data_IF_394686319527
#
_entry.id   IF_394686319527
#
_cell.length_a   1.000
_cell.length_b   1.000
_cell.length_c   1.000
_cell.angle_alpha   90.00
_cell.angle_beta   90.00
_cell.angle_gamma   90.00
#
_symmetry.space_group_name_H-M   'P 1'
#
loop_
_entity.id
_entity.type
_entity.pdbx_description
1 polymer ?
#
# COMPACT_ATOMS: atom_id res chain seq x y z
N UNK A 1 -16.93 15.85 27.07
CA UNK A 1 -15.96 16.00 25.78
C UNK A 1 -16.28 16.17 24.47
N UNK A 2 -15.74 18.15 24.17
CA UNK A 2 -16.61 18.60 22.92
C UNK A 2 -16.65 18.05 21.87
N UNK A 3 -17.65 17.90 21.14
CA UNK A 3 -17.35 16.89 19.67
C UNK A 3 -17.35 17.89 18.73
N UNK A 4 -16.99 19.17 19.02
CA UNK A 4 -16.11 20.22 18.09
C UNK A 4 -14.96 20.26 17.80
N UNK A 5 -14.11 19.65 18.65
CA UNK A 5 -12.78 19.69 19.47
C UNK A 5 -12.06 18.37 18.77
N UNK A 6 -13.34 17.81 18.61
CA UNK A 6 -13.09 16.41 18.11
C UNK A 6 -13.03 16.16 16.48
N UNK A 7 -13.98 16.84 16.53
CA UNK A 7 -13.97 17.28 14.59
C UNK A 7 -13.12 17.90 13.77
N UNK A 8 -12.18 19.03 14.41
CA UNK A 8 -10.81 19.82 14.20
C UNK A 8 -10.37 19.22 14.73
N UNK A 9 -9.83 18.26 15.32
CA UNK A 9 -8.55 17.13 15.33
C UNK A 9 -8.65 16.23 13.98
N UNK A 10 -9.84 15.50 13.75
CA UNK A 10 -10.24 14.62 12.47
C UNK A 10 -9.72 15.39 11.48
N UNK A 11 -10.11 16.58 11.57
CA UNK A 11 -10.09 17.28 9.99
C UNK A 11 -7.95 17.91 9.73
N UNK A 12 -7.84 18.59 11.10
CA UNK A 12 -6.18 18.03 11.21
C UNK A 12 -5.25 17.12 10.92
N UNK A 13 -5.70 15.43 11.12
CA UNK A 13 -4.97 14.36 10.66
C UNK A 13 -5.56 14.17 9.52
N UNK A 14 -6.50 14.40 8.80
CA UNK A 14 -6.77 14.49 7.30
C UNK A 14 -6.17 15.10 6.42
N UNK A 15 -6.20 16.18 6.86
CA UNK A 15 -5.07 17.57 6.02
C UNK A 15 -3.78 17.22 5.64
N UNK A 16 -3.32 16.77 6.68
CA UNK A 16 -1.89 16.33 6.88
C UNK A 16 -1.58 15.08 6.31
N UNK A 17 -2.40 14.17 6.34
CA UNK A 17 -2.44 12.90 5.19
C UNK A 17 -2.80 13.10 3.73
N UNK A 18 -3.28 14.12 2.85
CA UNK A 18 -3.65 14.64 2.28
C UNK A 18 -2.16 15.31 1.41
N UNK A 19 -1.81 16.13 2.45
CA UNK A 19 -0.63 17.04 2.15
C UNK A 19 0.38 16.48 1.91
N UNK A 20 0.70 14.87 2.65
CA UNK A 20 1.78 14.37 2.76
C UNK A 20 1.23 12.79 1.42
N UNK A 21 0.23 13.02 0.75
CA UNK A 21 0.35 11.74 -0.22
C UNK A 21 0.53 12.57 -1.45
N UNK A 22 0.16 13.94 -1.32
CA UNK A 22 0.65 15.02 -2.74
C UNK A 22 2.25 15.34 -2.37
N UNK A 23 3.15 15.28 -1.73
CA UNK A 23 4.39 15.59 -1.57
C UNK A 23 4.87 14.28 -2.18
N UNK A 24 4.21 13.37 -1.55
CA UNK A 24 5.15 12.00 -2.02
C UNK A 24 4.71 11.89 -3.75
N UNK A 25 3.18 12.60 -4.40
CA UNK A 25 3.47 12.38 -5.66
C UNK A 25 4.55 13.35 -6.67
N UNK A 26 4.48 14.69 -5.68
CA UNK A 26 5.67 15.49 -6.37
C UNK A 26 6.88 14.72 -6.24
N UNK A 27 7.80 14.14 -5.56
CA UNK A 27 8.72 13.61 -5.67
C UNK A 27 8.65 13.08 -6.30
N UNK A 28 7.77 12.12 -6.73
CA UNK A 28 7.80 10.81 -7.36
C UNK A 28 8.02 11.35 -9.29
N UNK A 29 6.90 12.45 -9.26
CA UNK A 29 7.15 13.27 -10.81
C UNK A 29 8.38 13.56 -11.32
N UNK A 30 8.99 14.43 -10.58
CA UNK A 30 10.23 15.21 -10.26
C UNK A 30 11.40 14.02 -10.39
N UNK A 31 11.69 12.86 -9.77
CA UNK A 31 12.39 12.08 -9.93
C UNK A 31 11.87 11.08 -11.26
N UNK A 32 10.81 10.57 -12.02
CA UNK A 32 10.15 10.11 -13.41
C UNK A 32 11.03 11.72 -14.26
N UNK A 33 10.38 12.40 -14.20
CA UNK A 33 11.23 13.35 -15.11
C UNK A 33 12.57 13.58 -15.35
N UNK A 34 13.36 13.85 -14.11
CA UNK A 34 15.37 13.59 -14.19
C UNK A 34 14.95 12.14 -14.91
N UNK A 35 14.45 11.11 -14.45
CA UNK A 35 14.94 9.99 -15.51
C UNK A 35 14.75 9.53 -16.89
N UNK A 36 13.51 10.64 -17.37
CA UNK A 36 13.43 11.03 -18.64
C UNK A 36 13.74 11.58 -19.42
N UNK A 37 14.41 12.71 -18.66
CA UNK A 37 15.81 13.72 -18.97
C UNK A 37 16.57 12.83 -19.76
N UNK A 38 17.69 11.91 -18.74
CA UNK A 38 18.23 11.26 -18.85
C UNK A 38 18.26 10.50 -20.07
N UNK A 39 17.47 9.54 -20.29
CA UNK A 39 17.13 8.41 -21.37
C UNK A 39 16.88 9.81 -22.65
N UNK A 40 16.22 10.28 -22.30
CA UNK A 40 16.36 11.29 -23.18
C UNK A 40 17.53 12.14 -23.86
N UNK A 41 18.44 12.28 -23.44
CA UNK A 41 20.12 12.33 -23.79
C UNK A 41 20.73 11.35 -23.97
N UNK A 42 20.53 10.63 -23.75
CA UNK A 42 20.97 8.83 -23.71
C UNK A 42 20.70 8.21 -25.18
N UNK A 43 19.19 8.87 -25.92
CA UNK A 43 18.56 8.42 -26.88
C UNK A 43 19.42 9.34 -28.07
N UNK A 44 19.31 10.87 -27.86
CA UNK A 44 19.76 11.77 -28.56
C UNK A 44 21.30 11.86 -28.93
N UNK A 45 21.85 10.70 -28.27
CA UNK A 45 23.61 10.91 -28.16
C UNK A 45 24.40 12.34 -27.36
N UNK A 46 23.14 13.54 -26.92
CA UNK A 46 23.60 14.83 -27.11
C UNK A 46 23.60 14.61 -25.19
N UNK A 47 24.73 14.93 -24.63
CA UNK A 47 25.11 15.20 -23.02
C UNK A 47 25.76 16.62 -22.72
N UNK A 48 25.84 17.28 -24.01
CA UNK A 48 27.01 18.02 -24.26
C UNK A 48 25.94 19.93 -23.86
N UNK A 49 24.63 19.49 -24.55
CA UNK A 49 24.03 20.68 -24.04
C UNK A 49 22.36 20.12 -23.77
N UNK A 50 22.34 20.03 -22.61
CA UNK A 50 21.37 19.00 -21.57
C UNK A 50 20.07 20.37 -21.42
N UNK A 51 19.36 20.68 -22.06
CA UNK A 51 18.61 21.85 -21.46
C UNK A 51 17.45 20.95 -20.92
N UNK A 52 17.38 21.33 -19.08
CA UNK A 52 16.73 20.63 -18.04
C UNK A 52 14.91 21.05 -18.24
N UNK A 53 15.12 21.95 -18.84
CA UNK A 53 13.36 22.04 -19.34
C UNK A 53 13.13 22.02 -20.62
N UNK A 54 12.23 20.71 -20.48
CA UNK A 54 11.11 20.49 -21.79
C UNK A 54 9.84 20.31 -21.09
N UNK A 55 9.39 21.19 -21.37
CA UNK A 55 7.80 21.52 -20.72
C UNK A 55 6.69 20.28 -21.43
N UNK A 56 7.15 19.50 -22.50
CA UNK A 56 6.21 18.43 -23.13
C UNK A 56 6.78 17.56 -22.43
N UNK A 57 8.04 16.68 -22.29
CA UNK A 57 8.45 16.06 -21.46
C UNK A 57 7.68 16.02 -19.75
N UNK A 58 7.95 17.21 -19.34
CA UNK A 58 7.47 17.54 -17.79
C UNK A 58 5.67 16.81 -17.79
N UNK A 59 5.19 17.27 -18.88
CA UNK A 59 3.61 17.65 -18.93
C UNK A 59 2.84 16.09 -19.40
N UNK A 60 3.82 15.31 -19.80
CA UNK A 60 3.76 14.13 -20.10
C UNK A 60 3.84 13.39 -18.92
N UNK A 61 5.19 13.60 -18.24
CA UNK A 61 5.87 12.39 -17.13
C UNK A 61 4.84 12.60 -15.98
N UNK A 62 4.35 13.98 -15.64
CA UNK A 62 3.85 14.49 -15.13
C UNK A 62 2.01 13.95 -14.68
N UNK A 63 1.65 13.75 -15.93
CA UNK A 63 0.12 13.55 -16.00
C UNK A 63 0.18 11.82 -16.41
N UNK A 64 0.96 11.23 -17.12
CA UNK A 64 1.49 9.83 -16.98
C UNK A 64 1.03 9.03 -15.56
N UNK A 65 1.89 10.11 -14.59
CA UNK A 65 2.38 9.64 -13.05
C UNK A 65 0.95 9.84 -12.71
N UNK A 66 0.26 10.98 -12.89
CA UNK A 66 -0.94 11.00 -12.23
C UNK A 66 -2.06 10.08 -12.35
N UNK A 67 -2.09 9.63 -13.80
CA UNK A 67 -2.99 9.09 -14.17
C UNK A 67 -2.70 7.88 -14.03
N UNK A 68 -1.51 6.97 -13.59
CA UNK A 68 -1.29 5.49 -13.28
C UNK A 68 -1.83 5.42 -11.73
N UNK A 69 -1.23 6.55 -10.76
CA UNK A 69 -1.50 6.60 -9.17
C UNK A 69 -2.97 6.70 -9.23
N UNK A 70 -3.64 7.88 -10.14
CA UNK A 70 -5.19 7.32 -9.74
C UNK A 70 -5.70 6.23 -10.06
N UNK A 71 -5.38 5.50 -11.24
CA UNK A 71 -6.06 4.48 -11.76
C UNK A 71 -5.43 3.64 -10.57
N UNK A 72 -4.55 3.27 -10.67
CA UNK A 72 -4.16 1.82 -9.46
C UNK A 72 -4.58 2.23 -7.91
N UNK A 73 -5.06 3.57 -7.28
CA UNK A 73 -5.75 4.16 -6.27
C UNK A 73 -7.23 3.31 -6.48
N UNK A 74 -7.70 3.89 -7.62
CA UNK A 74 -9.28 4.07 -7.55
C UNK A 74 -9.80 2.14 -7.53
N UNK A 75 -8.39 1.35 -8.71
CA UNK A 75 -8.58 -0.04 -8.60
C UNK A 75 -9.02 -0.73 -7.78
N UNK A 76 -7.70 -0.20 -6.85
CA UNK A 76 -7.43 -1.08 -5.00
C UNK A 76 -8.58 -0.68 -4.76
N UNK A 77 -9.39 0.43 -4.17
CA UNK A 77 -10.02 0.74 -3.57
C UNK A 77 -11.35 0.09 -3.90
N UNK A 78 -11.76 0.09 -5.20
CA UNK A 78 -12.84 -0.74 -5.84
C UNK A 78 -12.66 -2.50 -5.55
N UNK A 79 -11.85 -2.56 -5.81
CA UNK A 79 -11.52 -3.99 -5.10
C UNK A 79 -11.46 -4.64 -3.53
N UNK A 80 -11.61 -3.29 -2.87
CA UNK A 80 -11.93 -3.54 -1.69
C UNK A 80 -13.17 -3.60 -1.30
N UNK A 81 -14.45 -3.04 -1.98
CA UNK A 81 -15.71 -2.39 -1.83
C UNK A 81 -16.38 -3.44 -1.07
N UNK A 82 -15.99 -5.08 -1.02
CA UNK A 82 -16.80 -5.99 -0.69
C UNK A 82 -16.53 -5.90 0.88
N UNK A 83 -15.60 -5.15 1.30
CA UNK A 83 -15.29 -4.73 2.69
C UNK A 83 -14.63 -5.46 3.37
N UNK A 84 -14.57 -6.20 4.91
CA UNK A 84 -13.41 -6.16 5.35
C UNK A 84 -13.10 -8.10 5.04
N UNK A 85 -13.66 -8.47 4.52
CA UNK A 85 -13.58 -9.88 3.99
C UNK A 85 -12.31 -9.88 3.20
N UNK A 86 -12.90 -8.90 2.28
CA UNK A 86 -11.58 -8.80 0.98
C UNK A 86 -10.15 -8.29 1.41
N UNK A 87 -10.72 -7.68 2.54
CA UNK A 87 -8.84 -7.30 3.21
C UNK A 87 -8.60 -8.49 3.69
N UNK A 88 -8.75 -9.32 4.44
CA UNK A 88 -8.65 -10.20 5.08
C UNK A 88 -7.71 -11.60 4.30
N UNK A 89 -8.79 -11.66 3.21
CA UNK A 89 -8.52 -12.81 2.49
C UNK A 89 -7.32 -12.48 1.33
N UNK A 90 -6.99 -11.32 1.22
CA UNK A 90 -6.00 -10.80 0.32
C UNK A 90 -4.72 -10.85 1.05
N UNK A 91 -4.57 -10.73 2.56
CA UNK A 91 -3.64 -11.02 3.27
C UNK A 91 -3.07 -12.85 3.39
N UNK A 92 -4.27 -13.60 2.83
CA UNK A 92 -4.17 -14.75 3.43
C UNK A 92 -4.68 -15.73 4.54
N UNK A 93 -5.79 -14.52 4.84
CA UNK A 93 -6.68 -15.03 6.13
C UNK A 93 -7.51 -16.11 5.38
N UNK A 94 -7.88 -16.93 6.35
CA UNK A 94 -8.92 -17.95 6.44
C UNK A 94 -9.65 -18.00 7.37
N UNK A 95 -10.80 -18.09 6.78
CA UNK A 95 -12.25 -17.99 7.65
C UNK A 95 -12.46 -18.40 8.75
N UNK A 96 -12.28 -18.61 10.27
CA UNK A 96 -12.49 -19.67 11.10
C UNK A 96 -13.94 -19.82 11.40
N UNK A 97 -13.75 -21.31 11.35
CA UNK A 97 -15.57 -22.30 11.23
C UNK A 97 -15.73 -21.57 12.99
N UNK A 98 -17.17 -21.56 13.16
CA UNK A 98 -18.01 -21.46 14.27
C UNK A 98 -17.64 -22.59 14.87
N UNK A 99 -17.71 -23.98 14.51
CA UNK A 99 -17.41 -25.68 14.89
C UNK A 99 -16.09 -25.61 14.45
N UNK A 100 -15.21 -25.04 14.66
CA UNK A 100 -13.95 -25.32 14.87
C UNK A 100 -13.66 -26.41 15.96
N UNK A 101 -12.68 -27.43 15.55
CA UNK A 101 -12.14 -28.18 16.75
C UNK A 101 -10.76 -27.83 17.07
N UNK A 102 -10.32 -26.78 16.25
CA UNK A 102 -9.12 -26.26 17.45
C UNK A 102 -9.02 -25.19 18.57
N UNK A 103 -8.85 -26.01 19.45
CA UNK A 103 -8.94 -24.94 21.11
C UNK A 103 -8.16 -23.59 21.17
N UNK A 104 -7.15 -23.02 20.04
CA UNK A 104 -6.75 -21.99 19.93
C UNK A 104 -7.69 -21.07 19.25
N UNK A 105 -8.72 -21.64 18.05
CA UNK A 105 -9.25 -20.91 17.29
C UNK A 105 -10.81 -20.74 17.65
N UNK A 106 -11.25 -21.71 18.95
CA UNK A 106 -12.28 -21.66 19.96
C UNK A 106 -12.14 -20.60 20.71
N UNK A 107 -10.90 -20.25 21.96
CA UNK A 107 -10.45 -19.32 22.28
C UNK A 107 -10.85 -17.59 21.50
N UNK A 108 -10.03 -17.72 20.63
CA UNK A 108 -10.18 -16.68 19.69
C UNK A 108 -11.20 -16.29 19.54
N UNK A 109 -12.59 -16.98 18.99
CA UNK A 109 -13.69 -16.73 18.32
C UNK A 109 -14.47 -16.59 20.08
N UNK A 110 -14.54 -17.20 21.02
CA UNK A 110 -15.05 -16.82 22.85
C UNK A 110 -14.67 -15.14 22.98
N UNK A 111 -13.41 -14.90 22.54
CA UNK A 111 -12.85 -13.48 22.72
C UNK A 111 -13.50 -12.56 22.58
N UNK A 112 -13.86 -12.46 21.13
CA UNK A 112 -14.76 -12.07 19.84
C UNK A 112 -15.54 -11.60 20.27
N UNK A 113 -16.68 -12.85 20.92
CA UNK A 113 -17.88 -12.86 21.13
C UNK A 113 -18.48 -11.62 22.47
N UNK A 114 -17.17 -12.31 23.29
CA UNK A 114 -17.18 -11.37 24.92
C UNK A 114 -17.06 -10.04 24.02
N UNK A 115 -16.29 -9.55 23.52
CA UNK A 115 -15.86 -8.11 23.42
C UNK A 115 -17.26 -7.20 22.37
N UNK A 116 -17.36 -8.18 21.64
CA UNK A 116 -19.01 -7.82 20.81
C UNK A 116 -20.06 -7.45 21.72
N UNK A 117 -20.30 -8.65 22.54
CA UNK A 117 -21.11 -8.31 23.51
C UNK A 117 -21.11 -6.93 24.65
N UNK A 118 -19.71 -7.09 25.11
CA UNK A 118 -19.61 -5.66 25.92
C UNK A 118 -19.62 -4.63 24.99
N UNK A 119 -19.54 -4.30 23.85
CA UNK A 119 -19.43 -3.33 22.74
C UNK A 119 -20.69 -2.91 21.93
N UNK A 120 -21.73 -3.64 22.24
CA UNK A 120 -22.77 -3.62 21.66
C UNK A 120 -23.05 -3.74 20.11
N UNK A 121 -21.85 -4.61 19.33
CA UNK A 121 -22.03 -4.70 18.04
C UNK A 121 -22.00 -5.91 17.60
N UNK A 122 -22.39 -6.19 16.67
CA UNK A 122 -22.10 -7.67 15.93
C UNK A 122 -21.21 -8.27 16.14
N UNK A 123 -21.37 -9.35 15.97
CA UNK A 123 -20.38 -10.24 16.44
C UNK A 123 -19.38 -10.24 14.97
N UNK A 124 -18.10 -10.07 14.59
CA UNK A 124 -17.65 -10.16 13.54
C UNK A 124 -16.83 -11.29 12.72
N UNK A 125 -16.83 -11.43 11.78
CA UNK A 125 -16.20 -12.93 11.05
C UNK A 125 -15.06 -13.07 11.95
N UNK A 126 -14.31 -13.80 12.63
CA UNK A 126 -12.63 -14.35 12.61
C UNK A 126 -12.21 -14.76 11.50
N UNK A 127 -10.44 -13.94 10.50
CA UNK A 127 -10.38 -14.81 9.66
C UNK A 127 -8.51 -15.56 10.49
N UNK A 128 -8.37 -16.07 10.64
CA UNK A 128 -6.57 -16.78 11.18
C UNK A 128 -5.68 -16.35 9.88
N UNK A 129 -4.46 -16.04 10.41
CA UNK A 129 -3.33 -16.02 9.33
C UNK A 129 -2.40 -16.85 9.89
N UNK A 130 -2.14 -17.55 9.31
CA UNK A 130 -1.11 -18.55 9.58
C UNK A 130 0.03 -18.28 9.18
N UNK A 131 0.39 -17.48 10.51
CA UNK A 131 1.75 -16.28 10.62
C UNK A 131 2.07 -16.57 12.46
N UNK A 132 3.56 -16.68 11.95
CA UNK A 132 4.42 -16.96 13.31
C UNK A 132 4.13 -15.65 14.58
N UNK A 133 3.80 -14.54 13.24
CA UNK A 133 4.08 -13.26 14.36
C UNK A 133 2.86 -12.73 15.10
N UNK A 134 3.21 -12.03 16.00
CA UNK A 134 1.92 -11.72 16.98
C UNK A 134 0.95 -10.18 16.06
N UNK A 135 0.25 -10.38 15.71
CA UNK A 135 -0.72 -9.40 14.75
C UNK A 135 -2.12 -9.78 15.06
N UNK A 136 -3.03 -8.72 14.89
CA UNK A 136 -4.41 -8.61 14.79
C UNK A 136 -4.35 -6.79 14.39
N UNK A 137 -5.95 -7.22 13.52
CA UNK A 137 -5.99 -5.94 12.64
C UNK A 137 -8.06 -6.18 12.60
N UNK A 138 -8.66 -4.50 12.77
CA UNK A 138 -9.79 -4.69 12.24
C UNK A 138 -9.92 -4.14 10.64
N UNK A 139 -10.87 -4.71 9.92
CA UNK A 139 -11.29 -4.42 8.45
C UNK A 139 -12.15 -4.28 8.46
N UNK A 140 -13.04 -3.23 7.71
CA UNK A 140 -14.20 -2.72 7.13
C UNK A 140 -14.58 -1.46 6.41
N UNK A 141 -15.94 -1.73 5.71
CA UNK A 141 -16.17 0.15 5.82
C UNK A 141 -17.28 0.28 6.76
N UNK A 142 -17.60 -0.32 7.58
CA UNK A 142 -18.50 -0.16 8.30
C UNK A 142 -18.86 -1.53 9.31
N UNK A 143 -19.54 -0.79 10.41
CA UNK A 143 -19.72 -2.13 11.36
C UNK A 143 -20.33 -3.33 10.90
N UNK A 144 -21.64 -3.20 10.25
CA UNK A 144 -21.77 -4.42 9.80
C UNK A 144 -20.71 -5.31 8.41
N UNK A 145 -20.27 -4.84 8.21
CA UNK A 145 -19.07 -5.51 7.36
C UNK A 145 -17.88 -5.67 7.77
N UNK A 146 -17.44 -5.43 8.74
CA UNK A 146 -16.41 -5.58 9.92
C UNK A 146 -15.89 -7.04 10.03
N UNK A 147 -14.28 -7.07 9.94
CA UNK A 147 -13.74 -8.70 10.18
C UNK A 147 -12.87 -8.27 11.03
N UNK A 148 -12.33 -9.28 11.54
CA UNK A 148 -11.18 -9.37 12.36
C UNK A 148 -10.20 -10.46 12.20
N UNK A 149 -9.24 -9.56 11.51
CA UNK A 149 -7.89 -10.56 11.51
C UNK A 149 -6.73 -11.25 12.39
N UNK A 150 -6.57 -12.50 13.01
CA UNK A 150 -5.52 -12.63 13.91
C UNK A 150 -4.79 -13.65 13.50
N UNK A 151 -3.07 -13.61 13.70
CA UNK A 151 -1.99 -14.30 13.91
C UNK A 151 -2.30 -15.52 14.37
N UNK A 152 -1.85 -16.63 13.65
CA UNK A 152 -2.01 -17.75 14.99
C UNK A 152 -0.59 -17.93 15.60
N UNK A 153 0.56 -17.27 15.76
CA UNK A 153 1.17 -16.61 16.43
C UNK A 153 1.12 -15.76 17.66
N UNK A 154 -0.34 -14.88 17.51
CA UNK A 154 -1.03 -13.97 18.62
C UNK A 154 -2.21 -15.00 19.38
N UNK A 155 -2.67 -15.77 18.85
CA UNK A 155 -3.69 -16.65 19.50
C UNK A 155 -2.79 -17.71 20.61
N UNK A 156 -1.46 -18.62 19.73
CA UNK A 156 -0.74 -19.44 20.35
C UNK A 156 -0.10 -18.79 21.61
N UNK A 157 0.70 -17.59 21.23
CA UNK A 157 1.68 -16.92 22.06
C UNK A 157 1.45 -16.10 23.43
N UNK A 158 -0.16 -15.51 23.21
CA UNK A 158 -0.48 -15.02 24.04
C UNK A 158 -1.27 -15.28 24.94
N UNK A 159 -1.43 -15.13 26.15
CA UNK A 159 -2.29 -15.39 27.43
C UNK A 159 -3.97 -14.61 26.84
N UNK A 160 -4.86 -15.51 27.68
CA UNK A 160 -6.24 -15.10 27.34
C UNK A 160 -6.44 -13.88 27.29
N UNK A 161 -5.79 -12.84 28.55
CA UNK A 161 -6.22 -11.46 28.81
C UNK A 161 -5.60 -10.43 28.46
N UNK A 162 -4.10 -10.88 27.46
CA UNK A 162 -3.42 -9.95 26.60
C UNK A 162 -4.03 -10.33 25.37
N UNK A 163 -4.96 -11.75 24.73
CA UNK A 163 -5.77 -11.48 23.42
C UNK A 163 -6.55 -10.48 23.72
N UNK A 164 -7.38 -10.40 24.61
CA UNK A 164 -8.61 -10.06 24.90
C UNK A 164 -8.10 -8.35 24.98
N UNK A 165 -7.63 -7.65 25.28
CA UNK A 165 -6.60 -6.80 25.15
C UNK A 165 -6.35 -6.21 24.11
N UNK A 166 -5.95 -6.92 23.20
CA UNK A 166 -5.38 -6.82 21.51
C UNK A 166 -7.24 -6.91 20.84
N UNK A 167 -7.94 -7.76 20.95
CA UNK A 167 -8.81 -7.78 20.16
C UNK A 167 -9.99 -6.83 20.73
N UNK A 168 -9.59 -5.99 22.13
CA UNK A 168 -10.48 -5.02 22.85
C UNK A 168 -10.10 -3.44 21.81
N UNK A 169 -8.73 -3.71 21.90
CA UNK A 169 -8.45 -2.63 20.88
C UNK A 169 -8.52 -2.45 19.27
N UNK A 170 -8.77 -3.77 18.80
CA UNK A 170 -9.30 -3.64 17.67
C UNK A 170 -10.95 -3.60 17.11
N UNK A 171 -11.53 -3.69 18.20
CA UNK A 171 -12.79 -3.27 18.62
C UNK A 171 -13.05 -1.91 18.57
N UNK A 172 -11.74 -0.88 19.32
CA UNK A 172 -11.87 0.35 19.25
C UNK A 172 -11.89 0.89 17.68
N UNK A 173 -11.44 0.22 17.17
CA UNK A 173 -11.23 0.99 15.50
C UNK A 173 -12.46 0.47 14.77
N UNK A 174 -13.25 -0.81 15.00
CA UNK A 174 -14.77 -1.05 14.56
C UNK A 174 -15.61 0.54 15.20
N UNK A 175 -15.40 0.30 16.39
CA UNK A 175 -16.24 1.50 16.83
C UNK A 175 -16.24 3.22 16.68
N UNK A 176 -14.91 3.47 16.33
CA UNK A 176 -14.55 4.50 15.96
C UNK A 176 -14.46 5.08 14.71
N UNK A 177 -14.68 4.02 13.69
CA UNK A 177 -14.76 3.74 12.21
C UNK A 177 -13.40 4.14 11.46
N UNK A 178 -12.52 3.91 12.20
CA UNK A 178 -11.13 4.34 11.38
C UNK A 178 -10.46 3.46 10.67
N UNK A 179 -11.47 2.11 10.50
CA UNK A 179 -11.43 1.28 8.94
C UNK A 179 -11.40 1.24 8.24
N UNK A 180 -12.00 2.18 7.84
CA UNK A 180 -12.75 2.59 6.56
C UNK A 180 -11.42 4.02 6.17
N UNK A 181 -11.12 4.71 7.47
CA UNK A 181 -9.64 5.51 6.50
C UNK A 181 -8.39 4.59 6.81
N UNK A 182 -8.48 3.97 6.78
CA UNK A 182 -7.19 2.38 6.62
C UNK A 182 -7.50 2.11 5.58
N UNK A 183 -8.62 1.78 4.92
CA UNK A 183 -8.94 1.15 3.40
C UNK A 183 -8.64 1.71 2.26
N UNK A 184 -8.48 3.27 2.46
CA UNK A 184 -8.61 4.49 1.62
C UNK A 184 -7.21 4.34 1.79
N UNK A 185 -6.41 4.25 3.07
CA UNK A 185 -4.83 5.16 2.70
C UNK A 185 -4.54 3.58 2.55
N UNK A 186 -4.66 2.31 2.68
CA UNK A 186 -3.68 1.20 2.04
C UNK A 186 -4.13 1.51 0.17
N UNK A 187 -5.67 1.93 -0.37
CA UNK A 187 -5.47 2.68 -1.76
C UNK A 187 -4.74 3.32 -2.46
N UNK A 188 -5.02 4.67 -1.64
CA UNK A 188 -3.79 5.59 -2.25
C UNK A 188 -2.01 4.91 -2.33
N UNK A 189 -1.43 4.56 -1.13
CA UNK A 189 -0.42 4.08 -0.97
C UNK A 189 -0.49 2.74 -1.91
N UNK A 190 -1.09 2.03 -2.63
CA UNK A 190 -1.27 0.59 -3.65
C UNK A 190 -1.17 1.53 -4.95
N UNK A 191 -1.60 2.95 -4.79
CA UNK A 191 -1.48 3.61 -6.34
C UNK A 191 0.36 4.27 -6.40
N UNK A 192 0.74 4.59 -5.49
CA UNK A 192 2.08 5.21 -5.32
C UNK A 192 3.27 3.66 -5.73
N UNK A 193 2.74 2.58 -5.43
CA UNK A 193 3.48 1.23 -5.21
C UNK A 193 3.11 0.71 -6.87
N UNK A 194 2.15 1.24 -7.27
CA UNK A 194 1.67 0.92 -9.12
C UNK A 194 2.96 1.41 -9.70
N UNK A 195 2.92 2.23 -9.65
CA UNK A 195 4.42 2.85 -10.48
C UNK A 195 5.73 1.63 -10.29
N UNK A 196 5.53 1.51 -9.04
CA UNK A 196 7.01 0.27 -8.58
C UNK A 196 6.91 -1.20 -9.40
N UNK A 197 5.64 -1.43 -9.55
CA UNK A 197 5.54 -2.75 -9.65
C UNK A 197 5.23 -2.44 -11.51
N UNK A 198 4.55 -1.51 -12.16
CA UNK A 198 4.84 -1.40 -13.76
C UNK A 198 6.19 -1.02 -14.30
N UNK A 199 7.44 0.11 -13.64
CA UNK A 199 8.53 -0.31 -13.95
C UNK A 199 9.20 -1.45 -13.58
N UNK A 200 8.96 -2.53 -12.33
CA UNK A 200 9.66 -3.69 -12.32
C UNK A 200 8.89 -4.93 -13.77
N UNK A 201 8.11 -4.54 -14.83
CA UNK A 201 7.28 -5.18 -15.57
C UNK A 201 8.55 -5.01 -16.68
N UNK A 202 8.42 -3.51 -16.87
CA UNK A 202 9.12 -2.71 -17.90
C UNK A 202 10.35 -3.35 -18.05
N UNK A 203 11.29 -3.39 -16.82
CA UNK A 203 12.60 -3.73 -16.12
C UNK A 203 12.74 -4.73 -16.95
N UNK A 204 12.43 -5.77 -16.39
CA UNK A 204 11.51 -7.17 -16.80
C UNK A 204 11.61 -7.43 -18.31
N UNK A 205 10.80 -6.84 -18.95
CA UNK A 205 10.09 -6.45 -20.42
C UNK A 205 11.72 -6.48 -20.88
N UNK A 206 12.42 -5.25 -20.81
CA UNK A 206 13.62 -4.84 -21.24
C UNK A 206 14.92 -5.79 -21.23
N UNK A 207 15.31 -6.60 -20.28
CA UNK A 207 16.06 -7.63 -19.78
C UNK A 207 15.65 -8.32 -20.85
N UNK A 208 14.81 -9.21 -21.06
CA UNK A 208 14.43 -10.34 -21.85
C UNK A 208 14.17 -9.77 -23.62
N UNK A 209 14.34 -8.63 -23.80
CA UNK A 209 14.05 -7.65 -24.91
C UNK A 209 15.27 -7.60 -25.57
N UNK A 210 16.41 -7.34 -24.64
CA UNK A 210 17.88 -6.76 -25.22
C UNK A 210 18.44 -8.54 -25.21
N UNK A 211 18.54 -9.27 -24.93
CA UNK A 211 18.80 -11.53 -24.96
C UNK A 211 18.62 -11.34 -26.94
N UNK A 212 17.64 -11.14 -27.21
CA UNK A 212 17.30 -11.09 -28.58
C UNK A 212 18.47 -10.41 -29.54
N UNK A 213 18.89 -9.62 -29.39
CA UNK A 213 20.03 -8.83 -30.26
C UNK A 213 21.14 -8.51 -29.73
N UNK A 214 21.69 -9.75 -29.75
CA UNK A 214 23.17 -10.03 -29.93
C UNK A 214 24.11 -10.14 -31.39
N UNK A 215 23.34 -9.29 -32.14
CA UNK A 215 23.94 -9.85 -33.84
C UNK A 215 23.93 -8.06 -34.26
N UNK A 216 24.61 -7.69 -34.43
CA UNK A 216 25.12 -7.10 -35.45
C UNK A 216 26.10 -5.50 -34.97
N UNK A 217 27.47 -5.75 -34.59
CA UNK A 217 28.44 -4.45 -35.23
C UNK A 217 28.19 -3.03 -34.94
N UNK A 218 27.40 -2.65 -33.66
CA UNK A 218 27.63 -1.25 -33.46
C UNK A 218 27.97 -1.48 -31.87
N UNK A 219 29.30 -1.18 -31.40
CA UNK A 219 29.91 -1.01 -30.36
C UNK A 219 29.19 0.19 -29.53
N UNK A 220 28.85 1.00 -30.09
CA UNK A 220 28.19 2.64 -29.07
C UNK A 220 26.53 2.21 -28.48
N UNK A 221 25.57 1.86 -29.63
CA UNK A 221 24.27 1.83 -29.22
C UNK A 221 24.04 0.79 -28.09
N UNK A 222 25.21 -0.65 -27.88
CA UNK A 222 24.70 -1.35 -26.64
C UNK A 222 25.14 -0.85 -25.04
N UNK A 223 26.01 0.40 -25.18
CA UNK A 223 26.27 1.13 -23.83
C UNK A 223 24.93 1.92 -23.68
N UNK A 224 24.86 2.31 -24.61
CA UNK A 224 23.43 3.44 -23.83
C UNK A 224 22.16 2.62 -23.75
N UNK A 225 21.47 1.45 -24.18
CA UNK A 225 20.99 0.73 -23.96
C UNK A 225 21.27 0.27 -22.42
N UNK A 226 22.58 -0.46 -21.79
CA UNK A 226 22.45 -0.93 -20.68
C UNK A 226 22.41 0.37 -19.63
N UNK A 227 22.80 1.95 -20.21
CA UNK A 227 22.95 2.62 -19.08
C UNK A 227 21.64 3.44 -18.87
N UNK A 228 20.63 3.12 -20.14
CA UNK A 228 19.31 3.35 -20.11
C UNK A 228 18.43 2.41 -19.22
N UNK A 229 18.68 1.56 -18.91
CA UNK A 229 18.14 0.05 -18.31
C UNK A 229 19.23 0.71 -16.49
N UNK A 230 20.00 1.00 -16.74
CA UNK A 230 20.40 1.63 -15.19
C UNK A 230 19.79 2.50 -14.45
N UNK A 231 19.57 3.83 -15.33
CA UNK A 231 19.10 4.66 -14.82
C UNK A 231 17.62 4.49 -14.61
N UNK A 232 16.92 3.83 -15.56
CA UNK A 232 15.36 2.66 -15.02
C UNK A 232 15.25 2.74 -13.84
N UNK A 233 16.59 1.70 -13.44
CA UNK A 233 16.56 0.32 -12.63
C UNK A 233 16.65 1.32 -11.35
N UNK A 234 17.58 2.35 -11.48
CA UNK A 234 17.66 2.98 -10.01
C UNK A 234 16.90 3.86 -9.50
N UNK A 235 15.92 4.70 -10.72
CA UNK A 235 15.26 5.36 -10.28
C UNK A 235 13.57 4.90 -9.65
N UNK A 236 13.73 3.14 -10.23
CA UNK A 236 12.53 2.13 -10.06
C UNK A 236 13.10 2.02 -8.02
N UNK A 237 14.03 1.74 -7.78
CA UNK A 237 14.45 1.63 -6.82
C UNK A 237 14.04 3.31 -5.83
N UNK A 238 14.61 3.68 -6.25
CA UNK A 238 14.42 5.18 -5.68
C UNK A 238 12.78 5.43 -5.33
N UNK A 239 11.86 5.41 -6.16
CA UNK A 239 10.38 5.42 -6.12
C UNK A 239 10.04 4.44 -5.07
N UNK A 240 10.47 3.32 -5.38
CA UNK A 240 10.18 1.98 -4.05
C UNK A 240 10.37 2.52 -2.35
N UNK A 241 11.64 3.39 -2.37
CA UNK A 241 12.21 3.80 -1.07
C UNK A 241 11.17 4.90 -0.68
N UNK A 242 10.99 5.73 -1.53
CA UNK A 242 9.93 7.15 -1.28
C UNK A 242 8.98 6.20 -0.89
N UNK A 243 8.15 5.34 -1.98
CA UNK A 243 6.52 4.86 -1.22
C UNK A 243 6.82 4.09 -0.16
N UNK A 244 7.83 3.40 0.01
CA UNK A 244 7.94 2.62 1.73
C UNK A 244 8.17 4.26 3.01
N UNK A 245 8.63 5.13 2.59
CA UNK A 245 8.85 6.32 3.11
C UNK A 245 8.25 7.09 3.73
N UNK A 246 7.02 7.01 2.63
CA UNK A 246 6.07 8.13 2.65
C UNK A 246 5.01 7.40 3.77
N UNK A 247 5.20 6.24 2.88
CA UNK A 247 3.78 4.81 3.55
C UNK A 247 4.28 4.98 5.07
N UNK A 248 5.08 4.78 5.44
CA UNK A 248 5.38 5.04 7.01
C UNK A 248 5.06 6.15 7.67
N UNK A 249 5.33 7.44 6.64
CA UNK A 249 5.22 8.34 7.49
C UNK A 249 3.77 8.73 7.82
N UNK A 250 2.60 8.46 6.78
CA UNK A 250 1.22 8.66 6.83
C UNK A 250 0.69 7.35 8.14
N UNK A 251 1.67 6.32 7.97
CA UNK A 251 1.29 5.40 8.71
C UNK A 251 1.28 6.36 10.41
N UNK A 252 2.74 7.17 10.91
CA UNK A 252 3.30 7.31 12.04
C UNK A 252 2.11 9.09 12.48
N UNK A 253 1.17 9.18 11.08
CA UNK A 253 0.48 10.70 10.98
C UNK A 253 -1.23 10.00 11.41
N UNK A 254 -1.53 9.18 11.56
CA UNK A 254 -3.22 8.98 11.96
C UNK A 254 -2.83 8.20 13.57
#
# INVERSE_FOLDING_TARGET
MDFFSEQDLARKRSGRLVLLFLLAIVAIVIILYVVAMVVYSIVEHDFAYMQWWHPGIFALTAGLTVVVITLGSVGRIASLNAGGSAVAEMVGGRLISPDSSDAAERRVLNVVEEMALASGTPVPPVYMLDEDGINAFAAGYRNENAVIGVTRGAVERLSRDELQGVIAHEFSHILHGDMRLNIRLMGLLYGILMISVIGSIMMRALYFAGGRRRSSNSKNDGTAIILAIAAAGVAMYIIGYIGVFFGNLIKAAV
#
